data_IF_401345401944
#
_entry.id   IF_401345401944
#
_cell.length_a   1.000
_cell.length_b   1.000
_cell.length_c   1.000
_cell.angle_alpha   90.00
_cell.angle_beta   90.00
_cell.angle_gamma   90.00
#
_symmetry.space_group_name_H-M   'P 1'
#
loop_
_entity.id
_entity.type
_entity.pdbx_description
1 polymer ?
#
# COMPACT_ATOMS: atom_id res chain seq x y z
N UNK A 1 16.19 1.58 10.70
CA UNK A 1 15.66 0.41 9.76
C UNK A 1 14.72 -0.58 10.84
N UNK A 2 13.58 -0.70 9.94
CA UNK A 2 11.94 -1.21 10.47
C UNK A 2 12.04 -2.61 9.82
N UNK A 3 11.78 -3.82 9.98
CA UNK A 3 11.39 -4.35 9.61
C UNK A 3 9.92 -5.07 9.46
N UNK A 4 9.13 -5.28 8.34
CA UNK A 4 8.16 -5.34 7.77
C UNK A 4 7.81 -6.56 7.31
N UNK A 5 6.78 -7.19 7.84
CA UNK A 5 6.50 -8.65 7.79
C UNK A 5 4.94 -8.63 6.84
N UNK A 6 4.74 -9.45 5.66
CA UNK A 6 3.54 -9.04 5.21
C UNK A 6 3.29 -10.69 4.76
N UNK A 7 1.44 -10.66 4.68
CA UNK A 7 1.27 -12.08 4.02
C UNK A 7 0.77 -13.07 5.91
N UNK A 8 0.32 -14.34 5.55
CA UNK A 8 0.14 -15.14 6.81
C UNK A 8 0.86 -16.51 6.42
N UNK A 9 1.25 -17.18 5.29
CA UNK A 9 1.83 -17.80 4.49
C UNK A 9 1.93 -18.22 2.69
N UNK A 10 3.09 -18.04 2.17
CA UNK A 10 4.44 -17.52 2.96
C UNK A 10 4.38 -16.08 3.72
N UNK A 11 5.05 -15.91 4.99
CA UNK A 11 5.42 -14.38 4.67
C UNK A 11 6.51 -13.78 4.01
N UNK A 12 6.23 -12.63 3.39
CA UNK A 12 7.45 -12.02 3.02
C UNK A 12 8.12 -10.78 3.76
N UNK A 13 9.75 -10.53 3.98
CA UNK A 13 10.06 -9.75 5.08
C UNK A 13 11.23 -8.26 4.50
N UNK A 14 10.47 -7.58 4.52
CA UNK A 14 11.19 -6.35 4.17
C UNK A 14 12.37 -5.88 5.44
N UNK A 15 13.22 -5.04 5.02
CA UNK A 15 13.84 -4.31 5.95
C UNK A 15 13.73 -2.54 5.26
N UNK A 16 13.18 -2.05 5.86
CA UNK A 16 12.86 -0.47 5.18
C UNK A 16 13.16 0.19 5.94
N UNK A 17 13.53 1.48 5.47
CA UNK A 17 14.35 3.14 6.31
C UNK A 17 12.96 3.44 6.73
N UNK A 18 13.15 3.68 8.61
CA UNK A 18 11.86 4.08 9.02
C UNK A 18 11.86 5.59 8.58
N UNK A 19 12.52 6.51 8.45
CA UNK A 19 12.67 7.64 7.30
C UNK A 19 11.47 7.82 6.22
N UNK A 20 11.67 6.96 5.45
CA UNK A 20 10.94 6.25 4.16
C UNK A 20 9.79 5.88 4.47
N UNK A 21 9.76 5.05 5.07
CA UNK A 21 8.38 4.66 5.58
C UNK A 21 7.41 5.38 6.07
N UNK A 22 8.18 5.64 7.52
CA UNK A 22 7.25 7.11 8.10
C UNK A 22 6.56 8.72 7.39
N UNK A 23 7.58 8.79 6.78
CA UNK A 23 7.38 10.30 6.01
C UNK A 23 6.36 9.51 4.86
N UNK A 24 5.98 8.78 4.24
CA UNK A 24 5.44 8.08 2.88
C UNK A 24 4.05 7.51 3.46
N UNK A 25 3.81 6.66 4.98
CA UNK A 25 2.67 6.39 5.48
C UNK A 25 2.11 6.81 6.73
N UNK A 26 1.54 7.12 6.97
CA UNK A 26 0.52 7.89 8.35
C UNK A 26 0.15 7.04 9.08
N UNK A 27 -0.12 5.67 8.54
CA UNK A 27 -0.48 4.27 9.27
C UNK A 27 1.01 3.71 10.23
N UNK A 28 2.30 4.25 9.53
CA UNK A 28 3.22 3.35 9.82
C UNK A 28 4.08 4.28 10.79
N UNK A 29 3.98 5.61 10.61
CA UNK A 29 4.23 6.94 11.33
C UNK A 29 3.71 6.53 12.80
N UNK A 30 2.30 6.38 12.97
CA UNK A 30 1.28 5.54 13.72
C UNK A 30 1.71 4.76 14.64
N UNK A 31 2.03 4.05 13.79
CA UNK A 31 2.46 2.40 14.48
C UNK A 31 3.75 2.65 15.28
N UNK A 32 5.15 3.58 14.30
CA UNK A 32 6.12 3.44 15.33
C UNK A 32 6.09 4.66 16.30
N UNK A 33 5.50 5.50 16.37
CA UNK A 33 5.44 6.03 17.43
C UNK A 33 4.50 6.20 18.84
N UNK A 34 3.30 5.27 18.45
CA UNK A 34 2.69 4.50 19.69
C UNK A 34 3.68 3.94 20.69
N UNK A 35 3.41 4.18 21.74
CA UNK A 35 4.36 3.19 22.29
C UNK A 35 3.73 1.57 22.66
N UNK A 36 3.48 1.11 21.89
CA UNK A 36 2.84 -0.38 21.68
C UNK A 36 4.08 -1.15 21.26
N UNK A 37 4.05 -2.44 21.21
CA UNK A 37 4.85 -3.64 21.26
C UNK A 37 6.01 -3.71 20.10
N UNK A 38 5.20 -2.76 18.76
CA UNK A 38 5.68 -2.90 17.69
C UNK A 38 6.86 -1.59 17.37
N UNK A 39 6.73 -0.68 18.42
CA UNK A 39 8.19 0.33 18.86
C UNK A 39 9.15 -0.69 19.46
N UNK A 40 8.66 -1.47 20.52
CA UNK A 40 9.63 -2.13 20.93
C UNK A 40 10.08 -3.29 20.19
N UNK A 41 9.69 -3.76 19.01
CA UNK A 41 10.12 -4.84 18.26
C UNK A 41 10.84 -4.36 16.84
N UNK A 42 10.31 -3.09 16.83
CA UNK A 42 10.52 -2.45 15.58
C UNK A 42 10.20 -2.93 13.95
N UNK A 43 9.22 -3.54 14.60
CA UNK A 43 8.50 -4.66 13.93
C UNK A 43 7.02 -4.06 13.51
N UNK A 44 6.25 -4.18 11.60
CA UNK A 44 5.24 -3.56 11.52
C UNK A 44 4.66 -5.36 10.70
N UNK A 45 3.04 -5.46 11.28
CA UNK A 45 2.89 -6.89 10.54
C UNK A 45 1.54 -6.83 9.56
N UNK A 46 1.79 -7.31 8.89
CA UNK A 46 0.24 -6.86 7.30
C UNK A 46 0.16 -8.15 6.93
N UNK A 47 -0.42 -9.19 7.79
CA UNK A 47 -1.12 -10.77 7.53
C UNK A 47 -1.64 -10.28 6.88
N UNK A 48 -2.98 -9.43 6.37
CA UNK A 48 -3.68 -9.11 5.03
C UNK A 48 -3.30 -8.93 4.21
N UNK A 49 -1.96 -8.75 3.76
CA UNK A 49 -1.60 -8.06 2.36
C UNK A 49 -0.69 -8.55 2.07
N UNK A 50 -0.98 -8.99 0.46
CA UNK A 50 -0.12 -9.42 -0.73
C UNK A 50 1.48 -9.02 -0.80
N UNK A 51 2.45 -9.80 -0.23
CA UNK A 51 3.32 -10.06 0.02
C UNK A 51 4.62 -9.44 -2.01
N UNK A 52 3.81 -9.71 -2.93
CA UNK A 52 4.19 -9.02 -4.46
C UNK A 52 3.30 -7.81 -4.31
N UNK A 53 2.55 -7.17 -3.84
CA UNK A 53 2.06 -5.87 -3.88
C UNK A 53 2.99 -4.93 -3.05
N UNK A 54 3.36 -5.42 -1.74
CA UNK A 54 3.83 -4.62 -0.77
C UNK A 54 5.17 -4.37 -1.23
N UNK A 55 5.60 -5.46 -2.33
CA UNK A 55 7.23 -5.11 -2.77
C UNK A 55 7.11 -3.90 -3.63
N UNK A 56 6.22 -3.92 -4.37
CA UNK A 56 5.96 -2.22 -5.13
C UNK A 56 6.06 -1.21 -4.83
N UNK A 57 5.48 -1.30 -3.73
CA UNK A 57 5.35 -0.03 -2.30
C UNK A 57 6.55 0.62 -1.80
N UNK A 58 7.11 -1.06 -1.69
CA UNK A 58 8.70 -0.82 -1.08
C UNK A 58 9.39 -0.51 -1.96
N UNK A 59 9.47 -0.56 -3.25
CA UNK A 59 10.13 0.06 -4.95
C UNK A 59 9.95 1.65 -4.68
N UNK A 60 8.44 1.78 -4.41
CA UNK A 60 8.00 3.07 -4.83
C UNK A 60 9.26 3.96 -3.20
N UNK A 61 9.45 3.19 -2.55
CA UNK A 61 9.53 4.15 -1.62
C UNK A 61 11.27 4.98 -1.39
N UNK A 62 11.99 3.88 -2.08
CA UNK A 62 13.07 3.98 -2.37
C UNK A 62 13.42 4.83 -3.98
N UNK A 63 12.66 4.88 -4.93
CA UNK A 63 12.89 5.27 -6.30
C UNK A 63 11.75 5.93 -6.92
N UNK A 64 10.43 6.72 -5.88
CA UNK A 64 9.59 7.05 -6.22
C UNK A 64 8.73 7.40 -7.90
N UNK A 65 9.33 5.41 -7.89
CA UNK A 65 8.47 5.40 -9.14
C UNK A 65 7.74 4.00 -8.75
N UNK A 66 6.81 3.33 -9.85
CA UNK A 66 5.87 2.44 -9.58
C UNK A 66 6.28 1.38 -11.12
N UNK A 67 6.72 0.24 -11.47
CA UNK A 67 6.50 -0.46 -12.40
C UNK A 67 5.60 -0.44 -13.10
N UNK A 68 5.41 -0.77 -14.59
CA UNK A 68 3.82 -1.08 -15.05
C UNK A 68 3.69 -2.42 -14.32
N UNK A 69 2.38 -2.55 -14.41
CA UNK A 69 1.85 -3.75 -13.46
C UNK A 69 0.58 -4.06 -14.49
N UNK A 70 -0.31 -5.14 -14.47
CA UNK A 70 -1.79 -5.27 -14.71
C UNK A 70 -2.45 -4.46 -13.71
N UNK A 71 -3.97 -3.98 -14.69
CA UNK A 71 -4.93 -3.49 -14.04
C UNK A 71 -5.18 -3.79 -12.46
N UNK A 72 -5.34 -4.87 -12.35
CA UNK A 72 -5.72 -5.39 -11.06
C UNK A 72 -5.12 -5.24 -9.36
N UNK A 73 -3.52 -5.07 -10.49
CA UNK A 73 -1.95 -4.83 -9.60
C UNK A 73 -2.33 -3.81 -9.00
N UNK A 74 -2.62 -3.04 -9.98
CA UNK A 74 -2.93 -1.40 -9.97
C UNK A 74 -4.32 -0.89 -8.62
N UNK A 75 -5.16 -1.31 -8.77
CA UNK A 75 -5.99 -1.35 -8.05
C UNK A 75 -5.66 -1.95 -6.99
N UNK A 76 -5.50 -3.16 -6.82
CA UNK A 76 -4.32 -3.61 -5.26
C UNK A 76 -3.82 -2.63 -4.61
N UNK A 77 -2.78 -2.51 -5.45
CA UNK A 77 -1.94 -1.09 -5.31
C UNK A 77 -2.45 0.11 -4.71
N UNK A 78 -3.20 0.42 -5.45
CA UNK A 78 -4.11 1.58 -4.57
C UNK A 78 -4.66 1.51 -3.15
N UNK A 79 -5.69 0.03 -3.05
CA UNK A 79 -6.58 -0.22 -2.25
C UNK A 79 -5.15 -0.29 -0.57
N UNK A 80 -4.06 -1.16 -1.09
CA UNK A 80 -2.79 -0.97 0.05
C UNK A 80 -2.05 0.52 0.49
N UNK A 81 -2.44 1.51 -0.78
CA UNK A 81 -1.91 2.88 -0.47
C UNK A 81 -2.87 3.61 0.78
N UNK A 82 -4.11 3.13 0.19
CA UNK A 82 -5.24 3.90 1.14
C UNK A 82 -5.13 3.02 2.53
N UNK A 83 -4.96 1.73 2.49
CA UNK A 83 -4.93 1.33 3.82
C UNK A 83 -3.48 1.72 5.01
N UNK A 84 -2.13 1.72 4.22
CA UNK A 84 -0.97 2.38 4.96
C UNK A 84 -1.69 3.48 4.97
N UNK A 85 -2.63 4.56 4.82
CA UNK A 85 -2.67 6.11 4.71
C UNK A 85 -1.20 6.88 3.91
N UNK A 86 -0.96 6.17 2.33
CA UNK A 86 -0.37 6.57 1.58
C UNK A 86 -0.35 7.50 0.52
N UNK A 87 -1.45 8.92 0.82
CA UNK A 87 -1.93 9.56 -0.24
C UNK A 87 -0.92 9.55 -1.39
N UNK A 88 0.01 10.32 -1.51
CA UNK A 88 1.33 10.23 -2.42
C UNK A 88 1.44 9.19 -3.15
N UNK A 89 1.42 8.00 -2.91
CA UNK A 89 1.50 6.59 -3.32
C UNK A 89 0.33 6.43 -4.22
N UNK A 90 -1.23 6.79 -3.44
CA UNK A 90 -2.08 6.18 -4.31
C UNK A 90 -2.22 7.47 -5.50
N UNK A 91 -1.87 8.77 -5.49
CA UNK A 91 -2.06 9.34 -6.66
C UNK A 91 -1.36 9.11 -7.32
N UNK A 92 0.28 8.68 -7.17
CA UNK A 92 0.90 8.09 -8.34
C UNK A 92 0.40 6.64 -9.28
N UNK A 93 -0.51 5.37 -8.34
CA UNK A 93 -0.92 5.06 -8.98
C UNK A 93 -2.08 5.08 -9.71
N UNK A 94 -2.81 6.13 -9.44
CA UNK A 94 -4.18 7.02 -10.15
C UNK A 94 -3.21 7.09 -11.87
N UNK A 95 -2.93 8.05 -11.25
CA UNK A 95 -2.54 8.95 -12.09
C UNK A 95 -1.56 7.85 -13.22
N UNK A 96 -0.83 7.28 -13.15
CA UNK A 96 0.23 6.28 -14.05
C UNK A 96 -0.59 4.92 -14.36
N UNK A 97 -1.37 4.19 -13.32
CA UNK A 97 -1.62 2.80 -13.59
C UNK A 97 -2.95 2.70 -14.13
N UNK A 98 -4.26 3.67 -13.40
CA UNK A 98 -5.80 3.81 -13.63
C UNK A 98 -6.07 4.41 -14.57
N UNK A 99 -5.98 4.38 -15.84
CA UNK A 99 -6.59 5.36 -16.83
C UNK A 99 -8.14 4.70 -16.36
N UNK A 100 -8.91 6.38 -15.92
CA UNK A 100 -10.25 6.52 -15.78
C UNK A 100 -11.59 5.73 -16.80
N UNK A 101 -11.18 5.41 -17.70
CA UNK A 101 -12.01 4.81 -18.74
C UNK A 101 -12.43 3.31 -18.89
N UNK A 102 -11.55 2.68 -18.29
CA UNK A 102 -11.44 1.07 -18.48
C UNK A 102 -11.85 -0.02 -17.19
N UNK A 103 -12.86 0.65 -16.40
CA UNK A 103 -13.11 -0.43 -15.38
C UNK A 103 -14.01 -1.43 -16.01
N UNK A 104 -13.37 -3.09 -15.62
CA UNK A 104 -14.87 -4.23 -15.92
C UNK A 104 -15.74 -4.00 -14.49
N UNK A 105 -17.10 -4.45 -14.99
CA UNK A 105 -17.68 -4.88 -13.96
C UNK A 105 -17.01 -5.30 -12.39
N UNK A 106 -16.26 -6.75 -12.59
CA UNK A 106 -15.77 -6.92 -12.03
C UNK A 106 -14.56 -6.18 -11.21
N UNK A 107 -13.92 -5.20 -11.99
CA UNK A 107 -12.86 -4.22 -10.93
C UNK A 107 -13.55 -3.21 -10.46
N UNK A 108 -14.95 -2.88 -10.48
CA UNK A 108 -16.05 -2.20 -10.49
C UNK A 108 -15.80 -2.52 -8.97
N UNK A 109 -17.17 -3.79 -9.40
CA UNK A 109 -17.06 -4.50 -7.84
C UNK A 109 -16.38 -4.44 -6.85
N UNK A 110 -14.62 -4.73 -7.17
CA UNK A 110 -13.88 -4.45 -6.37
C UNK A 110 -13.45 -3.05 -5.55
N UNK A 111 -13.71 -2.31 -6.66
CA UNK A 111 -13.22 -0.77 -6.02
C UNK A 111 -14.68 -0.65 -4.95
N UNK A 112 -15.77 -1.04 -5.47
CA UNK A 112 -16.75 -0.83 -4.50
C UNK A 112 -16.63 -1.62 -3.12
N UNK A 113 -16.45 -2.58 -3.07
CA UNK A 113 -15.79 -3.85 -2.05
C UNK A 113 -15.00 -2.73 -1.12
N UNK A 114 -13.98 -2.19 -1.64
CA UNK A 114 -12.63 -2.14 -1.04
C UNK A 114 -12.70 -0.33 -0.62
N UNK A 115 -13.00 0.34 -1.29
CA UNK A 115 -12.90 1.52 -0.49
C UNK A 115 -14.31 2.48 -0.15
N UNK A 116 -14.30 3.59 0.27
CA UNK A 116 -15.22 4.36 0.62
C UNK A 116 -16.04 5.05 -0.29
N UNK A 117 -17.18 5.46 -0.08
CA UNK A 117 -18.32 6.69 -0.97
C UNK A 117 -17.49 7.87 -0.65
N UNK A 118 -17.53 8.55 -2.10
CA UNK A 118 -16.64 10.02 -2.13
C UNK A 118 -15.40 9.39 -2.89
N UNK A 119 -14.88 8.54 -2.56
CA UNK A 119 -13.24 8.19 -3.22
C UNK A 119 -13.30 8.20 -4.57
N UNK A 120 -11.88 9.07 -5.21
CA UNK A 120 -11.67 8.94 -6.28
C UNK A 120 -11.84 7.86 -7.44
N UNK A 121 -11.83 6.69 -7.22
CA UNK A 121 -12.22 5.63 -8.16
C UNK A 121 -13.31 5.48 -7.92
N UNK A 122 -14.57 6.33 -7.49
CA UNK A 122 -16.03 6.02 -7.45
C UNK A 122 -16.14 6.91 -8.38
N UNK A 123 -15.53 7.77 -9.19
CA UNK A 123 -16.38 9.42 -9.11
C UNK A 123 -15.98 9.13 -10.98
#
# INVERSE_FOLDING_TARGET
>A
MVKVIVGQSPESMWMVHEALLTAASRFAAAALSWPCKEQEERTIRLPDEDGAIFGHFVHFLYTREIARVPQDSALRLYVLGDRLQALSFRDVVVDKLIPSSMLTLTQLDYVMDNTIPGDRLRD
#
